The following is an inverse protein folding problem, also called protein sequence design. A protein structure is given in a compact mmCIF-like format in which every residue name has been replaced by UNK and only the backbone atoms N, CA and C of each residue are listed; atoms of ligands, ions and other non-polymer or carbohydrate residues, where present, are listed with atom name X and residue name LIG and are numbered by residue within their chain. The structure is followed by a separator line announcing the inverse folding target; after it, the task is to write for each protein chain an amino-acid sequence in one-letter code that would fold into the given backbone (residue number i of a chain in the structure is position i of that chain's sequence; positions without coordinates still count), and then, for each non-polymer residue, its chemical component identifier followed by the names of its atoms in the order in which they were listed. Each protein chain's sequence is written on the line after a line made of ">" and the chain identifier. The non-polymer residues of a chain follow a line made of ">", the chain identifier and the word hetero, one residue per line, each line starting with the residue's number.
data_IF_314563524220
#
_entry.id   IF_314563524220
#
_cell.length_a   1.000
_cell.length_b   1.000
_cell.length_c   1.000
_cell.angle_alpha   90.00
_cell.angle_beta   90.00
_cell.angle_gamma   90.00
#
_symmetry.space_group_name_H-M   'P 1'
#
loop_
_entity.id
_entity.type
_entity.pdbx_description
1 polymer ?
#
# COMPACT_ATOMS: atom_id res chain seq x y z
N UNK A 1 -15.71 22.01 0.46
CA UNK A 1 -15.82 21.78 -1.00
C UNK A 1 -14.92 20.42 -0.72
N UNK A 2 -15.55 19.46 -0.39
CA UNK A 2 -14.27 18.04 0.24
C UNK A 2 -14.46 16.96 -1.15
N UNK A 3 -12.94 17.36 -1.59
CA UNK A 3 -12.56 16.29 -2.42
C UNK A 3 -11.53 14.93 -2.33
N UNK A 4 -12.23 14.21 -2.23
CA UNK A 4 -12.12 12.70 -1.71
C UNK A 4 -11.17 12.60 -2.71
N UNK A 5 -9.81 12.52 -2.58
CA UNK A 5 -8.96 11.89 -3.59
C UNK A 5 -8.34 10.45 -3.28
N UNK A 6 -8.44 9.70 -3.32
CA UNK A 6 -8.20 8.07 -3.68
C UNK A 6 -6.84 8.05 -3.84
N UNK A 7 -6.16 7.06 -2.81
CA UNK A 7 -4.82 6.64 -2.88
C UNK A 7 -3.64 7.81 -1.99
N UNK A 8 -3.19 6.34 -1.13
CA UNK A 8 -1.41 6.43 -0.49
C UNK A 8 -2.35 7.01 0.92
N UNK A 9 -1.59 5.67 1.62
CA UNK A 9 -1.49 5.65 3.02
C UNK A 9 0.15 6.38 3.58
N UNK A 10 0.11 7.72 2.78
CA UNK A 10 1.37 8.22 3.74
C UNK A 10 1.01 9.80 3.59
N UNK A 11 -0.11 9.93 3.90
CA UNK A 11 -0.81 11.25 4.48
C UNK A 11 -1.80 11.36 5.22
N UNK A 12 -1.74 10.49 6.28
CA UNK A 12 -2.29 10.15 7.15
C UNK A 12 -1.82 10.26 8.73
N UNK A 13 -1.61 11.54 9.44
CA UNK A 13 -1.11 12.35 10.26
C UNK A 13 -2.23 12.64 11.54
N UNK A 14 -2.88 11.87 12.54
CA UNK A 14 -3.76 13.06 13.20
C UNK A 14 -2.81 13.72 14.09
N UNK A 15 -3.10 14.84 14.34
CA UNK A 15 -1.88 15.61 15.20
C UNK A 15 -2.23 15.18 16.90
N UNK A 16 -0.85 14.99 17.30
CA UNK A 16 -0.33 14.13 18.85
C UNK A 16 -0.29 12.73 18.12
N UNK A 17 -0.89 12.02 17.15
CA UNK A 17 -0.40 11.21 16.76
C UNK A 17 0.63 10.68 16.69
N UNK A 18 1.04 9.40 17.32
CA UNK A 18 2.62 8.09 17.14
C UNK A 18 2.65 7.28 16.20
N UNK A 19 3.33 6.97 15.50
CA UNK A 19 3.26 5.95 14.38
C UNK A 19 4.31 5.17 14.08
N UNK A 20 4.42 4.16 14.25
CA UNK A 20 5.36 2.85 14.00
C UNK A 20 5.16 2.51 12.76
N UNK A 21 5.69 2.13 11.67
CA UNK A 21 6.09 1.34 10.74
C UNK A 21 6.37 0.26 10.28
N UNK A 22 6.45 -1.01 10.02
CA UNK A 22 7.22 -2.18 9.27
C UNK A 22 7.19 -2.42 8.27
N UNK A 23 7.84 -2.54 7.22
CA UNK A 23 7.82 -2.88 5.98
C UNK A 23 8.84 -4.10 5.64
N UNK A 24 7.99 -4.97 4.33
CA UNK A 24 9.33 -6.37 4.07
C UNK A 24 8.91 -6.10 2.54
N UNK A 25 9.93 -6.19 1.92
CA UNK A 25 9.97 -6.45 0.52
C UNK A 25 11.09 -7.86 -0.03
N UNK A 26 10.73 -8.82 -0.76
CA UNK A 26 11.26 -9.78 -1.59
C UNK A 26 11.29 -9.98 -2.94
N UNK A 27 12.12 -10.33 -3.82
CA UNK A 27 12.60 -10.34 -4.90
C UNK A 27 12.08 -11.78 -5.00
N UNK A 28 11.22 -12.34 -5.25
CA UNK A 28 10.85 -14.05 -5.52
C UNK A 28 11.62 -14.83 -6.37
N UNK A 29 12.47 -13.87 -7.15
CA UNK A 29 13.31 -14.64 -7.75
C UNK A 29 14.54 -15.90 -6.69
N UNK A 30 14.41 -15.66 -5.56
CA UNK A 30 15.54 -15.99 -4.61
C UNK A 30 14.58 -17.73 -3.94
N UNK A 31 13.35 -17.58 -4.47
CA UNK A 31 12.29 -19.20 -4.55
C UNK A 31 11.83 -19.43 -6.13
N UNK A 32 13.17 -19.18 -6.90
CA UNK A 32 12.84 -19.87 -8.67
C UNK A 32 11.41 -19.36 -9.32
N UNK A 33 10.71 -17.83 -8.78
CA UNK A 33 9.59 -16.73 -9.16
C UNK A 33 10.43 -15.67 -10.00
N UNK A 34 11.13 -15.77 -11.10
CA UNK A 34 11.56 -14.67 -11.45
C UNK A 34 10.52 -13.80 -12.11
N UNK A 35 10.76 -12.22 -11.80
CA UNK A 35 10.11 -11.01 -11.61
C UNK A 35 9.05 -10.90 -11.58
N UNK A 36 8.81 -11.68 -10.34
CA UNK A 36 7.42 -11.59 -9.36
C UNK A 36 8.22 -10.63 -8.06
N UNK A 37 7.50 -9.65 -7.63
CA UNK A 37 7.96 -9.38 -6.47
C UNK A 37 6.89 -9.14 -5.13
N UNK A 38 7.42 -9.22 -3.75
CA UNK A 38 5.97 -8.90 -2.52
C UNK A 38 6.51 -8.22 -2.24
N UNK A 39 5.28 -7.15 -1.67
CA UNK A 39 5.52 -6.34 -0.64
C UNK A 39 4.76 -6.13 0.46
N UNK A 40 4.91 -5.98 1.56
CA UNK A 40 3.91 -6.08 2.64
C UNK A 40 4.43 -4.62 3.71
N UNK A 41 3.54 -3.83 4.29
CA UNK A 41 3.27 -2.79 4.92
C UNK A 41 2.76 -3.03 6.14
N UNK A 42 2.74 -2.77 7.46
CA UNK A 42 1.96 -2.78 8.58
C UNK A 42 2.62 -1.38 9.42
N UNK A 43 1.02 -0.93 9.37
CA UNK A 43 1.58 0.68 10.32
C UNK A 43 0.54 0.60 11.19
N UNK A 44 0.52 1.19 12.73
CA UNK A 44 0.14 1.39 13.42
C UNK A 44 0.30 2.66 13.86
N UNK A 45 -0.75 3.14 14.58
CA UNK A 45 -0.97 4.41 15.16
C UNK A 45 -1.93 4.75 16.46
N UNK A 46 -1.05 5.45 17.47
CA UNK A 46 -1.86 5.73 18.47
C UNK A 46 -2.03 7.07 18.92
N UNK A 47 -2.23 7.41 20.16
CA UNK A 47 -2.81 8.80 20.74
C UNK A 47 -3.18 9.82 19.73
N UNK A 48 -4.38 9.06 18.79
CA UNK A 48 -5.12 9.92 18.11
C UNK A 48 -5.76 11.23 18.78
N UNK A 49 -5.78 12.46 19.12
CA UNK A 49 -7.02 13.52 19.90
C UNK A 49 -8.22 13.14 19.35
N UNK A 50 -9.38 12.87 20.76
CA UNK A 50 -10.38 12.68 19.88
C UNK A 50 -11.42 13.20 21.45
N UNK A 51 -12.81 13.84 21.56
CA UNK A 51 -13.27 14.39 22.44
C UNK A 51 -13.67 13.13 23.82
N UNK A 52 -13.27 11.32 23.07
CA UNK A 52 -13.89 10.53 24.02
C UNK A 52 -12.59 10.25 24.64
N UNK A 53 -11.73 10.56 24.55
CA UNK A 53 -10.00 9.82 24.79
C UNK A 53 -9.59 9.53 23.31
N UNK A 54 -8.03 9.22 23.78
CA UNK A 54 -7.11 8.61 22.67
C UNK A 54 -7.78 7.29 21.85
N UNK A 55 -7.61 7.62 20.93
CA UNK A 55 -8.12 6.54 19.74
C UNK A 55 -7.04 6.31 18.96
N UNK A 56 -6.98 4.86 18.13
CA UNK A 56 -5.98 3.99 17.55
C UNK A 56 -6.90 3.66 16.18
N UNK A 57 -5.29 3.34 14.91
CA UNK A 57 -5.95 2.98 14.18
C UNK A 57 -4.60 1.92 14.02
N UNK A 58 -5.10 1.27 12.93
CA UNK A 58 -3.76 0.35 11.69
C UNK A 58 -3.98 0.50 10.76
N UNK A 59 -3.04 -0.18 9.55
CA UNK A 59 -3.33 0.08 8.37
C UNK A 59 -2.14 -1.33 7.74
N UNK A 60 -2.88 -2.63 7.03
CA UNK A 60 -2.06 -3.15 6.62
C UNK A 60 -1.80 -3.14 4.41
N UNK A 61 -1.18 -2.94 4.00
CA UNK A 61 -0.92 -3.18 2.62
C UNK A 61 -0.08 -4.56 1.86
N UNK A 62 -0.58 -5.08 0.85
CA UNK A 62 0.14 -6.35 0.30
C UNK A 62 0.02 -5.90 -0.87
N UNK A 63 0.96 -5.97 -1.17
CA UNK A 63 1.39 -5.85 -2.60
C UNK A 63 1.69 -7.44 -3.82
N UNK A 64 1.45 -8.36 -4.53
CA UNK A 64 2.03 -8.78 -5.60
C UNK A 64 2.14 -8.22 -6.80
N UNK A 65 3.79 -8.61 -6.91
CA UNK A 65 3.90 -7.52 -8.71
C UNK A 65 4.47 -8.64 -9.62
N UNK A 66 4.06 -8.59 -10.91
CA UNK A 66 4.69 -9.27 -12.00
C UNK A 66 5.48 -8.11 -13.51
N UNK A 67 6.45 -8.50 -13.13
CA UNK A 67 6.93 -8.16 -14.46
C UNK A 67 7.83 -8.62 -15.38
N UNK A 68 7.09 -8.90 -16.86
CA UNK A 68 7.32 -9.50 -17.74
C UNK A 68 8.93 -9.24 -18.29
N UNK A 69 9.30 -10.44 -17.96
CA UNK A 69 11.20 -9.82 -18.69
C UNK A 69 11.39 -10.38 -20.19
N UNK A 70 10.71 -11.06 -21.20
CA UNK A 70 10.70 -10.82 -22.60
C UNK A 70 9.42 -10.80 -23.11
N UNK A 71 9.37 -10.96 -24.58
CA UNK A 71 8.31 -11.03 -25.60
C UNK A 71 7.79 -10.15 -25.88
N UNK A 72 6.46 -9.63 -26.33
CA UNK A 72 5.79 -8.15 -26.58
C UNK A 72 5.35 -7.43 -25.45
N UNK A 73 5.10 -8.15 -24.55
CA UNK A 73 4.87 -7.49 -23.30
C UNK A 73 6.14 -7.26 -22.29
N UNK A 74 7.51 -7.07 -23.03
CA UNK A 74 8.58 -7.18 -21.82
C UNK A 74 8.17 -5.75 -21.40
N UNK A 75 9.05 -5.61 -20.14
CA UNK A 75 8.83 -3.95 -19.53
C UNK A 75 7.03 -4.06 -18.19
N UNK A 76 6.45 -4.69 -19.36
CA UNK A 76 5.20 -4.41 -18.60
C UNK A 76 5.21 -5.00 -17.16
N UNK A 77 4.69 -4.23 -16.24
CA UNK A 77 4.21 -4.30 -14.75
C UNK A 77 3.25 -4.23 -14.18
N UNK A 78 2.55 -5.34 -14.04
CA UNK A 78 1.15 -5.82 -13.35
C UNK A 78 1.25 -5.94 -11.81
N UNK A 79 0.02 -5.25 -11.06
CA UNK A 79 0.52 -5.31 -9.66
C UNK A 79 -1.33 -5.43 -9.18
N UNK A 80 -1.46 -6.39 -8.07
CA UNK A 80 -2.46 -6.42 -7.35
C UNK A 80 -1.95 -5.77 -5.66
N UNK A 81 -2.46 -5.11 -5.12
CA UNK A 81 -2.73 -4.65 -4.07
C UNK A 81 -4.29 -4.74 -3.29
N UNK A 82 -3.63 -4.80 -1.52
CA UNK A 82 -4.90 -5.37 -0.76
C UNK A 82 -4.50 -3.91 0.15
N UNK A 83 -5.04 -3.22 0.64
CA UNK A 83 -5.61 -2.15 1.49
C UNK A 83 -6.37 -2.93 2.85
N UNK A 84 -5.91 -3.29 4.03
CA UNK A 84 -7.25 -2.99 4.75
C UNK A 84 -6.36 -1.89 6.05
N UNK A 85 -7.53 -1.33 6.29
CA UNK A 85 -7.75 -0.08 7.64
C UNK A 85 -8.31 -0.20 8.48
N UNK A 86 -8.01 -0.33 9.50
CA UNK A 86 -9.16 -0.34 11.11
C UNK A 86 -8.80 1.20 11.89
N UNK A 87 -9.67 1.84 11.77
CA UNK A 87 -9.98 2.91 12.70
C UNK A 87 -10.55 3.27 13.92
N UNK A 88 -10.57 4.10 15.26
CA UNK A 88 -11.88 4.43 15.96
C UNK A 88 -11.99 5.51 15.73
N UNK A 89 -11.39 6.35 14.91
CA UNK A 89 -11.66 7.93 14.48
C UNK A 89 -12.67 8.00 13.41
N UNK A 90 -12.98 6.88 12.37
CA UNK A 90 -13.98 7.04 11.40
C UNK A 90 -13.88 5.57 10.67
N UNK A 91 -15.25 5.20 9.52
CA UNK A 91 -15.46 3.87 8.88
C UNK A 91 -13.82 3.70 8.62
N UNK A 92 -13.83 2.36 8.83
CA UNK A 92 -12.55 1.40 8.63
C UNK A 92 -13.04 0.74 6.97
N UNK A 93 -12.16 0.88 6.15
CA UNK A 93 -11.90 0.25 4.83
C UNK A 93 -10.93 -0.91 4.29
N UNK A 94 -11.60 -1.34 3.53
CA UNK A 94 -11.00 -2.44 2.77
C UNK A 94 -10.95 -2.24 1.27
N UNK A 95 -9.64 -2.09 0.66
CA UNK A 95 -9.22 -1.85 -1.08
C UNK A 95 -8.11 -2.83 -1.62
N UNK A 96 -9.09 -2.74 -3.08
CA UNK A 96 -8.15 -3.69 -4.40
C UNK A 96 -8.04 -2.99 -4.52
N UNK A 97 -6.27 -3.07 -5.18
CA UNK A 97 -5.95 -1.87 -6.79
C UNK A 97 -5.23 -3.19 -7.97
N UNK A 98 -5.66 -2.84 -8.98
CA UNK A 98 -5.54 -3.69 -9.45
C UNK A 98 -4.65 -2.18 -10.70
N UNK A 99 -2.93 -2.63 -10.98
CA UNK A 99 -1.85 -0.92 -11.57
C UNK A 99 -1.33 -2.14 -12.85
N UNK A 100 -1.18 -1.56 -13.90
CA UNK A 100 -0.35 -1.79 -15.14
C UNK A 100 -0.06 -0.50 -15.57
N UNK A 101 1.74 -1.01 -15.12
CA UNK A 101 2.31 0.04 -16.01
C UNK A 101 3.23 -0.87 -16.85
N UNK A 102 3.04 0.15 -17.90
CA UNK A 102 4.52 0.35 -19.23
C UNK A 102 4.75 1.00 -19.97
N UNK A 103 6.11 1.18 -19.34
CA UNK A 103 6.78 2.16 -19.57
C UNK A 103 7.37 2.43 -21.46
N UNK A 104 7.16 3.55 -22.01
CA UNK A 104 7.18 3.62 -23.54
C UNK A 104 8.27 4.51 -23.53
N UNK A 105 9.38 4.02 -24.41
CA UNK A 105 10.42 4.93 -24.51
C UNK A 105 10.20 5.66 -26.18
N UNK A 106 10.29 6.63 -25.95
CA UNK A 106 9.76 7.44 -27.17
C UNK A 106 10.95 8.03 -28.18
N UNK A 107 11.88 8.34 -27.39
CA UNK A 107 13.50 8.88 -27.92
C UNK A 107 15.09 7.82 -27.57
#
# INVERSE_FOLDING_TARGET
>A
MLRHGGGQCRGRLHFGERTWQLRYGYDLKGINLPGWTFKSMYQRGDNIKSAAGDMKEWARDLTLAYTFASGPAKGLNAALRFGSFRTEAQRSTDEYRVIVDYPISLF
#
